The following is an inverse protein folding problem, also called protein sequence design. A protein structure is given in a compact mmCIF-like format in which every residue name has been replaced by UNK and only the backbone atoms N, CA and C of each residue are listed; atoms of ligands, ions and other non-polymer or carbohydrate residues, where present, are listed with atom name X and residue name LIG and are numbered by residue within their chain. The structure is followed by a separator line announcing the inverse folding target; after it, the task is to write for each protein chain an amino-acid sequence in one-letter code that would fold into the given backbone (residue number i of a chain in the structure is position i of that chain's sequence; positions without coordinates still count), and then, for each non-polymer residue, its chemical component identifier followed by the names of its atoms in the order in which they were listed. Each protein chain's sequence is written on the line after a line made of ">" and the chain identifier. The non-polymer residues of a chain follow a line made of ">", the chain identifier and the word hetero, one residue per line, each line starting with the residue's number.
data_IF_996977341287
#
_entry.id   IF_996977341287
#
_cell.length_a   1.000
_cell.length_b   1.000
_cell.length_c   1.000
_cell.angle_alpha   90.00
_cell.angle_beta   90.00
_cell.angle_gamma   90.00
#
_symmetry.space_group_name_H-M   'P 1'
#
loop_
_entity.id
_entity.type
_entity.pdbx_description
1 polymer ?
#
# COMPACT_ATOMS: atom_id res chain seq x y z
N UNK A 1 0.07 -12.36 7.76
CA UNK A 1 -1.17 -11.56 7.97
C UNK A 1 -2.75 -12.47 7.71
N UNK A 2 -4.11 -12.29 8.24
CA UNK A 2 -4.97 -12.81 8.53
C UNK A 2 -6.59 -11.73 9.03
N UNK A 3 -7.07 -11.56 8.48
CA UNK A 3 -8.04 -10.90 8.14
C UNK A 3 -9.30 -11.33 9.09
N UNK A 4 -10.51 -10.65 9.51
CA UNK A 4 -11.34 -11.10 10.58
C UNK A 4 -12.23 -12.43 10.09
N UNK A 5 -12.42 -12.49 8.77
CA UNK A 5 -13.27 -13.16 8.03
C UNK A 5 -12.00 -14.37 7.54
N UNK A 6 -11.23 -14.79 7.99
CA UNK A 6 -10.06 -15.92 7.57
C UNK A 6 -9.18 -15.15 6.14
N UNK A 7 -9.31 -14.20 5.85
CA UNK A 7 -8.88 -13.97 5.02
C UNK A 7 -7.06 -14.08 4.86
N UNK A 8 -6.43 -14.13 4.14
CA UNK A 8 -4.54 -14.23 4.21
C UNK A 8 -4.22 -13.19 3.62
N UNK A 9 -3.14 -12.81 3.74
CA UNK A 9 -2.67 -11.65 3.55
C UNK A 9 -0.91 -11.72 3.65
N UNK A 10 -0.35 -11.60 2.62
CA UNK A 10 0.87 -11.76 2.72
C UNK A 10 2.06 -10.19 1.95
N UNK A 11 2.69 -9.84 2.45
CA UNK A 11 3.32 -8.66 1.97
C UNK A 11 4.60 -8.98 1.82
N UNK A 12 5.34 -8.83 1.16
CA UNK A 12 6.71 -9.14 0.59
C UNK A 12 7.80 -7.55 0.45
N UNK A 13 8.50 -7.40 1.32
CA UNK A 13 9.22 -6.21 1.05
C UNK A 13 10.57 -6.52 1.04
N UNK A 14 11.36 -6.03 -0.33
CA UNK A 14 13.21 -6.34 -0.30
C UNK A 14 13.72 -4.62 -0.07
N UNK A 15 14.43 -4.52 0.37
CA UNK A 15 14.96 -3.17 0.52
C UNK A 15 16.21 -3.13 -0.70
N UNK A 16 16.52 -3.60 -2.32
CA UNK A 16 16.92 -3.89 -3.10
C UNK A 16 16.20 -4.99 -4.29
N UNK A 17 16.27 -3.99 -5.29
CA UNK A 17 15.91 -4.78 -6.86
C UNK A 17 16.72 -4.60 -7.69
N UNK A 18 17.23 -5.36 -8.58
CA UNK A 18 18.05 -5.65 -9.49
C UNK A 18 17.07 -4.82 -10.36
N UNK A 19 15.90 -4.35 -10.84
CA UNK A 19 15.36 -4.06 -11.71
C UNK A 19 14.20 -2.95 -11.80
N UNK A 20 14.31 -2.42 -10.51
CA UNK A 20 13.59 -1.31 -10.14
C UNK A 20 12.52 -1.09 -8.75
N UNK A 21 11.48 -0.26 -8.62
CA UNK A 21 10.65 -0.36 -8.05
C UNK A 21 9.34 -1.20 -7.96
N UNK A 22 9.42 -2.43 -7.76
CA UNK A 22 8.41 -3.33 -7.58
C UNK A 22 7.43 -3.05 -6.79
N UNK A 23 6.52 -3.09 -7.06
CA UNK A 23 5.08 -2.46 -6.53
C UNK A 23 4.15 -3.19 -7.20
N UNK A 24 3.30 -4.49 -6.79
CA UNK A 24 2.21 -5.65 -6.82
C UNK A 24 1.65 -5.82 -6.17
N UNK A 25 0.03 -5.95 -6.84
CA UNK A 25 -1.18 -6.67 -5.78
C UNK A 25 -1.56 -7.65 -6.31
N UNK A 26 -2.08 -8.63 -5.63
CA UNK A 26 -3.10 -10.05 -5.93
C UNK A 26 -4.14 -9.72 -4.99
N UNK A 27 -5.35 -9.92 -5.54
CA UNK A 27 -6.40 -10.60 -4.69
C UNK A 27 -6.72 -11.88 -4.99
N UNK A 28 -6.76 -13.17 -4.67
CA UNK A 28 -8.11 -14.14 -5.34
C UNK A 28 -9.00 -14.52 -4.26
N UNK A 29 -9.91 -15.32 -5.20
CA UNK A 29 -11.30 -15.74 -4.06
C UNK A 29 -12.21 -16.65 -4.94
N UNK A 30 -13.06 -16.68 -4.55
CA UNK A 30 -13.91 -17.79 -5.22
C UNK A 30 -14.60 -17.48 -6.86
N UNK A 31 -14.37 -15.99 -7.43
CA UNK A 31 -15.00 -15.79 -8.51
C UNK A 31 -13.81 -15.37 -9.79
N UNK A 32 -12.55 -15.83 -8.99
CA UNK A 32 -10.96 -15.60 -9.97
C UNK A 32 -10.08 -14.65 -9.34
N UNK A 33 -9.13 -14.45 -9.53
CA UNK A 33 -7.83 -13.35 -9.75
C UNK A 33 -8.31 -11.53 -9.89
N UNK A 34 -7.70 -10.90 -9.66
CA UNK A 34 -7.08 -9.45 -9.91
C UNK A 34 -6.11 -9.53 -9.33
N UNK A 35 -4.72 -8.92 -10.72
CA UNK A 35 -3.50 -8.41 -10.30
C UNK A 35 -3.27 -7.13 -10.86
N UNK A 36 -2.75 -6.34 -10.05
CA UNK A 36 -2.48 -5.16 -10.43
C UNK A 36 -0.55 -5.54 -10.55
N UNK A 37 0.29 -5.35 -11.95
CA UNK A 37 1.14 -5.88 -12.04
C UNK A 37 2.06 -4.47 -11.85
N UNK A 38 3.70 -4.13 -12.38
CA UNK A 38 4.43 -2.69 -12.51
C UNK A 38 3.87 -2.32 -13.88
N UNK A 39 3.94 -0.63 -13.82
CA UNK A 39 3.55 -0.02 -14.91
C UNK A 39 4.96 -1.10 -15.83
N UNK A 40 4.08 -1.05 -17.38
CA UNK A 40 5.05 -0.89 -18.18
C UNK A 40 6.23 -0.24 -18.31
N UNK A 41 7.26 -0.87 -18.49
CA UNK A 41 8.74 0.03 -19.12
C UNK A 41 8.03 1.06 -19.65
N UNK A 42 9.87 1.40 -20.37
CA UNK A 42 9.63 1.84 -21.64
C UNK A 42 9.11 1.55 -22.62
N UNK A 43 8.19 2.33 -23.43
CA UNK A 43 7.60 2.09 -24.86
C UNK A 43 9.02 1.35 -25.90
N UNK A 44 10.26 2.16 -25.84
CA UNK A 44 11.51 1.25 -26.65
C UNK A 44 11.83 0.04 -25.84
N UNK A 45 12.15 -0.91 -26.77
CA UNK A 45 12.53 -2.26 -26.21
C UNK A 45 13.98 -2.16 -27.47
N UNK A 46 14.53 -3.77 -27.13
CA UNK A 46 15.33 -4.28 -28.45
C UNK A 46 14.90 -5.73 -28.59
N UNK A 47 14.93 -6.44 -29.46
CA UNK A 47 14.89 -7.41 -29.76
C UNK A 47 16.19 -8.11 -30.46
N UNK A 48 16.64 -9.19 -30.39
CA UNK A 48 17.88 -9.29 -31.12
C UNK A 48 17.73 -11.30 -31.17
N UNK A 49 18.50 -11.90 -31.58
CA UNK A 49 18.75 -13.03 -31.17
C UNK A 49 19.07 -13.96 -29.91
N UNK A 50 18.96 -13.20 -28.64
CA UNK A 50 18.98 -13.56 -27.44
C UNK A 50 17.54 -13.28 -27.00
N UNK A 51 16.61 -12.42 -27.99
CA UNK A 51 14.99 -12.25 -27.24
C UNK A 51 14.80 -10.89 -27.07
N UNK A 52 13.86 -10.85 -26.41
CA UNK A 52 13.06 -9.29 -26.31
C UNK A 52 13.86 -8.74 -25.21
N UNK A 53 14.14 -7.62 -24.86
CA UNK A 53 15.10 -6.75 -23.69
C UNK A 53 14.52 -5.24 -23.62
N UNK A 54 13.86 -5.41 -22.35
CA UNK A 54 13.14 -4.19 -21.93
C UNK A 54 13.93 -3.36 -21.05
N UNK A 55 13.50 -2.04 -20.96
CA UNK A 55 14.66 -1.46 -19.94
C UNK A 55 13.60 -1.33 -18.72
N UNK A 56 14.15 -1.07 -17.20
CA UNK A 56 13.81 -1.35 -16.26
C UNK A 56 12.38 -0.85 -16.12
N UNK A 57 11.54 -0.90 -14.76
CA UNK A 57 10.66 -0.47 -14.61
C UNK A 57 11.61 0.98 -13.34
N UNK A 58 10.04 1.90 -13.21
CA UNK A 58 10.69 3.01 -12.63
C UNK A 58 11.62 2.81 -11.18
N UNK A 59 12.91 3.91 -11.28
CA UNK A 59 14.20 2.79 -10.73
C UNK A 59 13.40 3.68 -8.77
N UNK A 60 12.65 4.66 -8.94
CA UNK A 60 12.43 5.15 -7.66
C UNK A 60 10.78 5.06 -6.99
N UNK A 61 10.03 5.74 -6.05
CA UNK A 61 8.82 6.37 -6.10
C UNK A 61 8.76 7.40 -6.23
N UNK A 62 9.84 8.29 -6.76
CA UNK A 62 8.96 9.93 -7.70
C UNK A 62 9.18 9.61 -8.84
N UNK A 63 9.64 8.89 -9.57
CA UNK A 63 9.04 8.71 -10.53
C UNK A 63 8.14 7.55 -11.17
N UNK A 64 7.57 7.32 -10.32
CA UNK A 64 6.76 6.07 -9.89
C UNK A 64 5.61 6.70 -10.15
N UNK A 65 5.22 7.79 -8.88
CA UNK A 65 3.77 8.22 -8.29
C UNK A 65 3.24 9.44 -8.31
N UNK A 66 4.24 10.17 -9.35
CA UNK A 66 3.54 11.45 -9.65
C UNK A 66 2.46 11.77 -10.01
N UNK A 67 1.86 11.02 -11.15
CA UNK A 67 0.18 10.75 -10.46
C UNK A 67 -0.49 11.03 -9.61
N UNK A 68 -0.26 9.93 -8.95
CA UNK A 68 -0.63 9.20 -7.24
C UNK A 68 -0.41 10.41 -6.31
N UNK A 69 0.09 11.41 -6.40
CA UNK A 69 0.75 12.57 -5.70
C UNK A 69 -0.53 13.63 -6.10
N UNK A 70 -0.97 13.97 -7.54
CA UNK A 70 -1.38 14.93 -8.35
C UNK A 70 -3.03 14.16 -7.40
N UNK A 71 -3.49 13.10 -7.80
CA UNK A 71 -5.09 12.75 -7.65
C UNK A 71 -5.22 12.76 -6.04
N UNK A 72 -3.81 12.54 -5.03
CA UNK A 72 -3.85 12.38 -3.62
C UNK A 72 -4.50 14.15 -3.65
N UNK A 73 -3.21 15.03 -3.72
CA UNK A 73 -3.41 16.30 -3.55
C UNK A 73 -4.82 17.23 -4.15
N UNK A 74 -5.13 16.86 -5.03
CA UNK A 74 -6.78 17.17 -5.49
C UNK A 74 -7.82 16.90 -4.69
N UNK A 75 -8.01 15.18 -4.54
CA UNK A 75 -9.33 15.02 -3.50
C UNK A 75 -8.65 15.27 -2.20
N UNK A 76 -8.07 15.88 -1.61
CA UNK A 76 -7.53 16.69 -0.47
C UNK A 76 -7.82 18.13 -0.60
N UNK A 77 -7.77 18.59 -1.36
CA UNK A 77 -8.17 20.28 -1.60
C UNK A 77 -9.94 20.00 -1.59
N UNK A 78 -10.26 19.43 -3.11
CA UNK A 78 -11.64 18.99 -2.93
C UNK A 78 -12.35 18.42 -1.49
N UNK A 79 -12.32 18.02 -0.75
CA UNK A 79 -12.22 17.41 0.48
C UNK A 79 -12.88 18.40 1.58
N UNK A 80 -11.62 19.66 1.40
CA UNK A 80 -10.98 20.23 2.53
C UNK A 80 -12.18 22.08 2.01
N UNK A 81 -12.01 22.13 0.57
CA UNK A 81 -13.20 22.93 0.02
C UNK A 81 -14.76 22.78 0.07
N UNK A 82 -15.26 21.20 0.13
CA UNK A 82 -16.54 21.02 0.01
C UNK A 82 -17.05 20.54 1.68
N UNK A 83 -15.98 20.79 2.67
CA UNK A 83 -16.46 20.04 4.34
C UNK A 83 -16.39 18.47 4.24
N UNK A 84 -16.22 17.96 3.14
CA UNK A 84 -16.30 16.62 3.33
C UNK A 84 -15.22 15.83 4.28
N UNK A 85 -15.19 14.48 4.37
CA UNK A 85 -14.51 14.02 5.19
C UNK A 85 -13.16 13.20 4.39
N UNK A 86 -11.97 13.78 4.73
CA UNK A 86 -10.61 13.66 4.17
C UNK A 86 -10.39 12.05 4.15
N UNK A 87 -9.47 11.78 2.86
CA UNK A 87 -9.10 10.40 3.32
C UNK A 87 -7.91 10.26 2.58
N UNK A 88 -7.07 9.53 2.88
CA UNK A 88 -6.91 8.43 3.96
C UNK A 88 -7.13 9.11 5.10
N UNK A 89 -7.90 8.98 6.31
CA UNK A 89 -7.85 9.78 7.83
C UNK A 89 -6.47 9.39 8.97
N UNK A 90 -7.08 9.70 10.30
CA UNK A 90 -6.15 9.29 11.32
C UNK A 90 -6.27 8.20 11.61
N UNK A 91 -7.18 7.33 11.53
CA UNK A 91 -8.11 5.84 11.66
C UNK A 91 -7.07 4.98 10.74
N UNK A 92 -6.95 5.38 9.78
CA UNK A 92 -6.12 4.52 8.74
C UNK A 92 -4.80 4.62 8.78
N UNK A 93 -3.97 5.64 8.98
CA UNK A 93 -3.05 5.98 9.49
C UNK A 93 -2.55 5.32 10.62
N UNK A 94 -3.50 5.22 11.70
CA UNK A 94 -3.26 4.78 13.19
C UNK A 94 -3.21 3.08 12.97
N UNK A 95 -4.15 2.62 12.51
CA UNK A 95 -4.53 1.09 12.07
C UNK A 95 -3.04 0.36 11.03
N UNK A 96 -2.79 1.40 10.07
CA UNK A 96 -1.75 0.70 9.34
C UNK A 96 -0.10 1.15 10.52
N UNK A 97 -0.10 1.87 10.84
CA UNK A 97 0.88 1.92 12.24
C UNK A 97 0.77 1.27 13.17
N UNK A 98 -0.69 0.44 13.64
CA UNK A 98 -0.39 -0.58 14.90
C UNK A 98 -0.15 -1.65 14.22
N UNK A 99 -0.51 -2.17 12.68
CA UNK A 99 -0.08 -3.48 12.26
C UNK A 99 1.65 -3.86 11.43
N UNK A 100 1.77 -2.57 11.86
CA UNK A 100 3.79 -2.63 11.84
C UNK A 100 4.16 -2.95 12.86
N UNK A 101 3.62 -2.06 13.85
CA UNK A 101 3.97 -2.34 15.39
C UNK A 101 4.17 -4.16 15.44
N UNK A 102 2.96 -4.62 15.67
CA UNK A 102 2.27 -5.97 15.89
C UNK A 102 2.89 -6.70 14.92
N UNK A 103 3.39 -6.50 13.69
CA UNK A 103 4.17 -7.47 12.70
C UNK A 103 5.65 -7.09 13.47
N UNK A 104 6.30 -6.21 13.88
CA UNK A 104 7.60 -6.21 14.69
C UNK A 104 7.69 -6.75 15.64
N UNK A 105 6.81 -6.56 16.60
CA UNK A 105 6.46 -7.68 17.89
C UNK A 105 6.12 -9.16 17.57
N UNK A 106 5.67 -9.62 16.55
CA UNK A 106 5.61 -10.85 15.95
C UNK A 106 7.14 -11.15 15.40
N UNK A 107 7.71 -10.54 14.57
CA UNK A 107 8.87 -10.98 14.48
C UNK A 107 10.22 -11.39 15.95
N UNK A 108 9.83 -10.20 16.37
CA UNK A 108 11.23 -10.45 17.92
C UNK A 108 10.81 -11.29 18.96
N UNK A 109 9.05 -11.95 18.75
CA UNK A 109 8.81 -13.01 19.59
C UNK A 109 8.79 -14.77 18.55
N UNK A 110 8.63 -14.23 17.50
CA UNK A 110 8.62 -15.46 17.11
C UNK A 110 7.14 -16.27 16.87
N UNK A 111 6.19 -15.53 17.71
CA UNK A 111 4.96 -15.88 17.89
C UNK A 111 3.68 -15.28 17.21
N UNK A 112 2.46 -15.44 17.11
CA UNK A 112 1.52 -14.87 16.06
C UNK A 112 0.93 -13.78 17.40
N UNK A 113 0.80 -12.77 16.82
CA UNK A 113 0.58 -11.63 17.97
C UNK A 113 -0.96 -10.83 17.43
N UNK A 114 -1.89 -10.73 18.25
CA UNK A 114 -2.99 -10.10 17.72
C UNK A 114 -3.06 -8.44 17.83
N UNK A 115 -3.94 -8.45 16.58
CA UNK A 115 -3.84 -7.16 15.88
C UNK A 115 -4.87 -6.36 16.24
N UNK A 116 -6.02 -6.44 17.26
CA UNK A 116 -7.22 -6.40 18.01
C UNK A 116 -6.81 -4.99 18.47
N UNK A 117 -8.21 -4.40 18.50
CA UNK A 117 -8.35 -2.97 19.05
C UNK A 117 -8.87 -2.86 20.28
N UNK A 118 -8.56 -2.25 21.28
CA UNK A 118 -9.21 -1.97 22.54
C UNK A 118 -10.77 -0.87 22.21
N UNK A 119 -11.75 -1.22 22.78
CA UNK A 119 -12.26 -0.51 22.84
C UNK A 119 -12.31 0.98 23.20
N UNK A 120 -12.83 2.02 22.60
CA UNK A 120 -12.58 3.45 22.96
C UNK A 120 -10.95 3.83 22.38
N UNK A 121 -10.16 2.82 22.04
CA UNK A 121 -8.64 3.39 21.60
C UNK A 121 -8.48 4.06 20.26
N UNK A 122 -9.69 4.70 19.54
CA UNK A 122 -10.37 4.70 18.19
C UNK A 122 -11.16 5.87 18.58
N UNK A 123 -11.63 6.15 19.86
CA UNK A 123 -12.23 7.20 19.71
C UNK A 123 -11.65 8.53 19.47
N UNK A 124 -10.01 8.74 20.02
CA UNK A 124 -9.76 10.07 19.42
C UNK A 124 -9.26 10.08 18.30
N UNK A 125 -9.21 9.04 17.60
CA UNK A 125 -8.67 9.22 16.18
C UNK A 125 -10.63 9.77 15.33
N UNK A 126 -11.49 9.98 16.04
CA UNK A 126 -12.86 10.08 14.99
C UNK A 126 -13.50 11.83 15.67
N UNK A 127 -12.34 12.57 16.68
CA UNK A 127 -13.07 13.76 17.16
C UNK A 127 -12.19 14.26 15.82
N UNK A 128 -13.33 15.56 15.39
CA UNK A 128 -12.84 16.45 14.34
C UNK A 128 -11.62 17.36 15.18
N UNK A 129 -10.76 17.96 14.47
CA UNK A 129 -10.03 19.03 15.32
C UNK A 129 -10.72 19.82 15.51
N UNK A 130 -10.67 20.14 16.99
CA UNK A 130 -11.52 20.99 18.16
C UNK A 130 -10.79 22.81 17.35
N UNK A 131 -11.63 23.52 16.94
CA UNK A 131 -11.21 24.55 16.49
C UNK A 131 -11.07 25.67 17.77
#
# INVERSE_FOLDING_TARGET
>A
MRGTRGQQVVVQNSWRTSYGYDQRVEAFGAGGRLAVSNPAGPLVFHEDASGLHRGPISTDWFARYPEAYFIQDTAFLDAVSSGDAVRPNLVDGYMASRLAQRASESLNSGLLVSCEVRDGELARCRQPPTG
#
